data_IF_598819515519
#
_entry.id   IF_598819515519
#
_cell.length_a   1.000
_cell.length_b   1.000
_cell.length_c   1.000
_cell.angle_alpha   90.00
_cell.angle_beta   90.00
_cell.angle_gamma   90.00
#
_symmetry.space_group_name_H-M   'P 1'
#
loop_
_entity.id
_entity.type
_entity.pdbx_description
1 polymer ?
#
# COMPACT_ATOMS: atom_id res chain seq x y z
N UNK A 1 -9.01 -10.39 -16.86
CA UNK A 1 -8.09 -10.25 -15.69
C UNK A 1 -7.71 -9.29 -14.65
N UNK A 2 -7.89 -9.36 -13.54
CA UNK A 2 -7.96 -8.45 -12.42
C UNK A 2 -6.30 -8.02 -12.31
N UNK A 3 -6.16 -6.42 -12.70
CA UNK A 3 -4.81 -5.85 -12.20
C UNK A 3 -4.56 -5.30 -11.32
N UNK A 4 -3.31 -5.49 -10.35
CA UNK A 4 -3.11 -5.35 -9.05
C UNK A 4 -1.86 -4.01 -9.30
N UNK A 5 -2.33 -2.97 -8.63
CA UNK A 5 -1.36 -2.20 -8.58
C UNK A 5 -0.55 -1.86 -6.96
N UNK A 6 0.48 -1.96 -6.66
CA UNK A 6 1.29 -2.05 -5.13
C UNK A 6 2.33 -1.59 -5.45
N UNK A 7 2.74 -1.01 -4.27
CA UNK A 7 4.70 -0.46 -4.17
C UNK A 7 5.65 -1.66 -4.18
N UNK A 8 6.62 -1.26 -4.53
CA UNK A 8 7.90 -2.77 -4.42
C UNK A 8 8.92 -3.16 -3.08
N UNK A 9 7.45 -2.59 -1.88
CA UNK A 9 8.40 -2.97 -0.96
C UNK A 9 8.31 -4.78 -0.63
N UNK A 10 9.78 -4.74 0.33
CA UNK A 10 10.07 -6.14 0.01
C UNK A 10 9.41 -7.55 0.60
N UNK A 11 8.00 -7.22 1.24
CA UNK A 11 6.93 -7.88 1.49
C UNK A 11 6.02 -8.45 0.38
N UNK A 12 5.95 -7.51 -0.85
CA UNK A 12 5.28 -7.49 -1.73
C UNK A 12 5.79 -8.20 -2.84
N UNK A 13 7.16 -8.00 -2.82
CA UNK A 13 8.25 -8.52 -4.11
C UNK A 13 8.96 -9.89 -3.84
N UNK A 14 8.39 -10.39 -2.76
CA UNK A 14 8.96 -11.84 -2.03
C UNK A 14 8.40 -12.55 -3.11
N UNK A 15 9.00 -14.09 -2.92
CA UNK A 15 8.93 -14.86 -3.76
C UNK A 15 7.42 -15.79 -3.41
N UNK A 16 7.28 -15.70 -2.47
CA UNK A 16 5.87 -15.90 -1.98
C UNK A 16 4.75 -15.24 -2.46
N UNK A 17 5.09 -14.44 -2.07
CA UNK A 17 3.61 -13.43 -2.78
C UNK A 17 3.83 -13.53 -4.06
N UNK A 18 4.93 -13.40 -4.64
CA UNK A 18 4.73 -13.78 -6.46
C UNK A 18 4.05 -14.57 -6.90
N UNK A 19 4.38 -15.99 -5.94
CA UNK A 19 4.13 -17.21 -6.60
C UNK A 19 2.12 -17.37 -6.40
N UNK A 20 1.75 -16.84 -5.10
CA UNK A 20 0.41 -16.58 -5.21
C UNK A 20 -0.05 -15.55 -5.96
N UNK A 21 0.30 -14.21 -6.41
CA UNK A 21 -0.06 -13.38 -7.43
C UNK A 21 -0.27 -14.43 -8.20
N UNK A 22 0.18 -15.09 -9.05
CA UNK A 22 0.03 -16.51 -9.81
C UNK A 22 -0.86 -17.42 -10.14
N UNK A 23 -0.74 -17.84 -8.91
CA UNK A 23 -1.94 -18.86 -8.71
C UNK A 23 -3.13 -18.60 -8.35
N UNK A 24 -3.46 -16.56 -8.07
CA UNK A 24 -4.86 -16.08 -8.45
C UNK A 24 -5.46 -15.27 -9.60
N UNK A 25 -4.10 -15.51 -10.47
CA UNK A 25 -4.15 -15.17 -11.93
C UNK A 25 -4.05 -13.34 -11.96
N UNK A 26 -3.88 -12.90 -11.09
CA UNK A 26 -3.20 -11.21 -10.59
C UNK A 26 -2.47 -10.75 -11.24
N UNK A 27 -2.17 -10.70 -12.56
CA UNK A 27 -0.98 -9.25 -13.03
C UNK A 27 -0.79 -8.06 -12.13
N UNK A 28 0.44 -8.10 -12.16
CA UNK A 28 1.00 -7.01 -11.70
C UNK A 28 1.46 -5.47 -12.52
N UNK A 29 1.19 -4.51 -12.00
CA UNK A 29 0.91 -3.34 -12.34
C UNK A 29 2.57 -2.64 -12.22
N UNK A 30 3.71 -2.81 -13.06
CA UNK A 30 4.78 -1.96 -13.16
C UNK A 30 4.96 -0.32 -12.07
N UNK A 31 5.54 -0.24 -11.04
CA UNK A 31 5.37 0.92 -9.97
C UNK A 31 6.71 1.28 -10.22
N UNK A 32 7.14 2.55 -10.49
CA UNK A 32 8.72 3.24 -9.71
C UNK A 32 9.31 2.99 -8.91
N UNK A 33 9.97 2.77 -8.30
CA UNK A 33 10.35 3.17 -7.08
C UNK A 33 10.36 4.73 -6.55
N UNK A 34 9.95 4.66 -4.96
CA UNK A 34 9.73 5.86 -4.49
C UNK A 34 8.54 6.81 -4.64
N UNK A 35 7.61 6.20 -5.50
CA UNK A 35 6.48 7.17 -6.28
C UNK A 35 4.88 6.99 -5.36
N UNK A 36 5.20 7.73 -4.19
CA UNK A 36 3.90 7.53 -3.65
C UNK A 36 2.58 8.26 -4.09
N UNK A 37 2.79 9.37 -4.86
CA UNK A 37 2.20 10.27 -5.78
C UNK A 37 1.44 9.33 -6.95
N UNK A 38 1.62 8.39 -7.42
CA UNK A 38 1.19 7.38 -8.03
C UNK A 38 0.18 6.07 -7.52
N UNK A 39 0.21 5.96 -6.70
CA UNK A 39 -0.29 5.03 -5.84
C UNK A 39 -1.35 6.07 -5.72
N UNK A 40 -2.73 5.39 -5.77
CA UNK A 40 -3.99 5.90 -5.62
C UNK A 40 -4.37 5.65 -3.70
N UNK A 41 -3.87 4.76 -3.43
CA UNK A 41 -3.85 4.48 -1.68
C UNK A 41 -3.51 5.40 -1.20
N UNK A 42 -1.98 5.50 -1.56
CA UNK A 42 -1.09 6.82 -0.49
C UNK A 42 -1.76 8.38 -0.93
N UNK A 43 -1.70 8.96 -2.27
CA UNK A 43 -2.35 10.11 -2.75
C UNK A 43 -3.48 10.26 -2.57
N UNK A 44 -4.87 9.51 -2.45
CA UNK A 44 -6.01 9.87 -2.36
C UNK A 44 -6.53 9.17 -0.95
N UNK A 45 -6.27 8.01 -0.47
CA UNK A 45 -7.30 7.15 0.29
C UNK A 45 -6.68 7.88 1.79
N UNK A 46 -4.85 7.87 1.81
CA UNK A 46 -4.46 7.61 3.19
C UNK A 46 -4.81 8.97 3.38
N UNK A 47 -4.09 10.22 2.03
CA UNK A 47 -4.40 11.78 2.58
C UNK A 47 -5.61 12.17 2.97
N UNK A 48 -6.58 11.23 2.69
CA UNK A 48 -8.52 12.00 3.17
C UNK A 48 -8.16 11.42 4.72
N UNK A 49 -7.38 10.11 5.06
CA UNK A 49 -7.87 9.68 6.31
C UNK A 49 -6.66 10.31 7.08
N UNK A 50 -5.29 10.51 7.09
CA UNK A 50 -5.26 11.80 7.65
C UNK A 50 -5.84 12.96 8.18
N UNK A 51 -6.35 13.81 7.02
CA UNK A 51 -6.75 14.67 7.08
C UNK A 51 -8.43 14.41 8.46
N UNK A 52 -8.72 13.42 8.27
CA UNK A 52 -9.66 12.61 9.26
C UNK A 52 -9.15 12.61 10.52
N UNK A 53 -7.92 11.76 11.01
CA UNK A 53 -7.34 11.79 12.01
C UNK A 53 -6.76 12.87 12.54
N UNK A 54 -6.69 14.05 12.07
CA UNK A 54 -6.18 15.30 12.33
C UNK A 54 -6.94 15.59 13.96
N UNK A 55 -6.30 15.86 14.86
CA UNK A 55 -6.59 15.99 16.48
C UNK A 55 -7.21 14.97 17.25
N UNK A 56 -7.32 13.47 16.51
CA UNK A 56 -7.74 12.52 17.60
C UNK A 56 -6.64 11.76 17.93
N UNK A 57 -6.66 11.06 19.52
CA UNK A 57 -5.86 10.98 20.16
C UNK A 57 -6.64 9.50 20.59
N UNK A 58 -5.93 8.24 20.16
CA UNK A 58 -5.93 7.07 20.34
C UNK A 58 -5.19 6.46 21.29
N UNK A 59 -5.46 5.60 22.33
CA UNK A 59 -4.55 5.37 23.64
C UNK A 59 -3.87 3.95 23.18
N UNK A 60 -4.29 3.44 21.89
CA UNK A 60 -3.27 2.23 21.55
C UNK A 60 -3.32 1.72 19.83
N UNK A 61 -3.18 3.29 19.44
CA UNK A 61 -2.84 3.05 18.02
C UNK A 61 -1.42 2.81 17.21
N UNK A 62 -1.07 1.74 16.39
CA UNK A 62 -0.10 2.25 15.70
C UNK A 62 0.09 3.37 14.91
N UNK A 63 0.78 4.44 14.57
CA UNK A 63 0.67 5.65 13.92
C UNK A 63 0.06 5.08 12.37
N UNK A 64 -0.78 6.01 11.88
CA UNK A 64 -0.86 5.58 10.76
C UNK A 64 0.17 5.47 9.56
N UNK A 65 1.25 7.04 10.31
CA UNK A 65 2.40 6.55 9.48
C UNK A 65 3.86 4.89 9.00
N UNK A 66 3.00 3.75 10.39
CA UNK A 66 3.64 3.12 10.47
C UNK A 66 2.83 2.39 9.49
N UNK A 67 1.45 2.55 8.86
CA UNK A 67 0.78 1.76 8.13
C UNK A 67 1.42 1.88 6.28
N UNK A 68 1.99 3.08 6.35
CA UNK A 68 2.55 3.68 5.00
C UNK A 68 3.68 3.10 4.75
N UNK A 69 4.38 2.60 5.88
CA UNK A 69 5.99 1.65 5.32
C UNK A 69 4.93 0.01 4.80
N UNK A 70 4.20 -0.41 4.91
CA UNK A 70 3.68 -1.29 4.23
C UNK A 70 3.08 -1.38 3.18
N UNK A 71 2.52 0.24 2.81
CA UNK A 71 1.83 0.15 1.85
C UNK A 71 2.42 0.82 0.01
#
# INVERSE_FOLDING_TARGET
>A
MPILLHDNARPHTARLTVAKLQELELETLRHPPYSPDLSPTDYHFFRNLDNLLVGKFFNNFIPHRLFRSFA
#
